data_IF_030515330345
#
_entry.id   IF_030515330345
#
_cell.length_a   1.000
_cell.length_b   1.000
_cell.length_c   1.000
_cell.angle_alpha   90.00
_cell.angle_beta   90.00
_cell.angle_gamma   90.00
#
_symmetry.space_group_name_H-M   'P 1'
#
loop_
_entity.id
_entity.type
_entity.pdbx_description
1 polymer ?
#
# COMPACT_ATOMS: atom_id res chain seq x y z
N UNK A 1 10.17 33.85 23.98
CA UNK A 1 10.94 32.89 23.44
C UNK A 1 10.22 31.86 22.74
N UNK A 2 10.16 31.91 21.49
CA UNK A 2 10.04 30.98 20.98
C UNK A 2 10.57 29.55 21.41
N UNK A 3 10.06 29.00 21.71
CA UNK A 3 11.03 26.92 21.73
C UNK A 3 11.23 26.86 20.77
N UNK A 4 12.18 26.91 19.76
CA UNK A 4 12.99 26.31 18.46
C UNK A 4 12.38 24.69 18.48
N UNK A 5 11.37 24.75 18.37
CA UNK A 5 10.84 23.23 17.95
C UNK A 5 11.17 22.32 16.74
N UNK A 6 12.28 21.87 17.04
CA UNK A 6 12.65 21.30 16.39
C UNK A 6 11.46 20.26 15.34
N UNK A 7 11.94 20.38 13.94
CA UNK A 7 10.53 19.94 13.08
C UNK A 7 10.91 18.12 12.88
N UNK A 8 9.92 17.31 12.69
CA UNK A 8 10.10 16.04 12.59
C UNK A 8 11.04 15.92 10.88
N UNK A 9 12.03 15.40 11.00
CA UNK A 9 12.44 14.81 9.30
C UNK A 9 12.06 13.70 9.08
N UNK A 10 11.94 13.11 8.08
CA UNK A 10 11.36 11.65 7.58
C UNK A 10 12.92 11.07 7.20
N UNK A 11 12.83 9.57 7.67
CA UNK A 11 14.14 8.92 7.00
C UNK A 11 14.40 9.34 5.36
N UNK A 12 13.40 9.08 4.61
CA UNK A 12 13.65 8.77 3.01
C UNK A 12 14.59 10.71 2.67
N UNK A 13 13.58 11.52 3.35
CA UNK A 13 14.16 12.79 3.75
C UNK A 13 16.13 13.34 4.02
N UNK A 14 15.94 12.76 4.62
CA UNK A 14 17.91 12.69 5.61
C UNK A 14 18.75 11.87 4.42
N UNK A 15 17.99 10.35 4.26
CA UNK A 15 18.83 9.42 3.52
C UNK A 15 19.87 10.76 2.19
N UNK A 16 18.74 10.81 1.78
CA UNK A 16 19.01 12.57 0.35
C UNK A 16 19.33 13.38 0.44
N UNK A 17 19.07 13.84 1.89
CA UNK A 17 20.58 15.31 2.12
C UNK A 17 21.20 15.35 2.00
N UNK A 18 21.89 16.98 1.30
CA UNK A 18 22.86 17.17 1.20
C UNK A 18 23.57 17.71 2.09
N UNK A 19 22.87 18.09 3.10
CA UNK A 19 22.80 19.39 3.91
C UNK A 19 22.74 18.64 5.20
N UNK A 20 24.18 18.69 6.02
CA UNK A 20 25.28 17.78 6.93
C UNK A 20 25.34 18.69 8.38
N UNK A 21 25.61 18.00 9.12
CA UNK A 21 26.28 18.93 10.39
C UNK A 21 25.29 19.49 10.81
N UNK A 22 24.06 19.20 10.76
CA UNK A 22 23.04 19.48 11.32
C UNK A 22 22.45 19.39 12.20
N UNK A 23 21.57 20.04 13.60
CA UNK A 23 20.70 18.82 14.32
C UNK A 23 19.28 18.44 14.13
N UNK A 24 18.94 17.14 13.99
CA UNK A 24 17.68 16.88 13.13
C UNK A 24 16.77 16.26 14.81
N UNK A 25 15.59 16.09 14.18
CA UNK A 25 14.69 15.26 14.87
C UNK A 25 14.46 14.27 13.90
N UNK A 26 14.55 13.12 14.33
CA UNK A 26 14.03 11.66 13.58
C UNK A 26 12.88 10.93 14.27
N UNK A 27 11.93 10.55 13.75
CA UNK A 27 10.91 9.72 14.92
C UNK A 27 10.52 8.16 13.61
N UNK A 28 10.66 7.11 14.12
CA UNK A 28 10.27 5.55 13.66
C UNK A 28 10.37 4.87 15.13
N UNK A 29 10.44 3.67 14.15
CA UNK A 29 10.51 2.19 14.39
C UNK A 29 11.86 1.76 14.74
N UNK A 30 12.35 0.49 15.25
CA UNK A 30 13.66 -0.17 15.42
C UNK A 30 13.34 -1.33 14.53
N UNK A 31 13.93 -1.44 13.92
CA UNK A 31 14.41 -2.55 12.85
C UNK A 31 14.98 -3.44 13.86
N UNK A 32 16.39 -2.84 14.12
CA UNK A 32 17.45 -3.51 14.62
C UNK A 32 18.32 -2.47 15.53
N UNK A 33 18.64 -3.60 16.62
CA UNK A 33 20.11 -2.85 17.18
C UNK A 33 20.91 -3.85 17.53
N UNK A 34 22.25 -3.26 16.89
CA UNK A 34 23.29 -4.15 17.43
C UNK A 34 24.49 -3.49 17.62
N UNK A 35 26.08 -3.62 18.18
CA UNK A 35 26.95 -3.09 19.04
C UNK A 35 27.86 -4.01 19.82
N UNK A 36 28.55 -2.96 19.84
CA UNK A 36 29.47 -3.14 21.01
C UNK A 36 29.29 -2.64 22.25
N UNK A 37 30.60 -3.02 23.33
CA UNK A 37 30.08 -1.82 24.65
C UNK A 37 30.65 -0.64 24.40
N UNK A 38 31.05 -0.40 23.64
CA UNK A 38 31.55 1.34 23.44
C UNK A 38 30.64 1.89 22.38
N UNK A 39 29.99 1.52 21.20
CA UNK A 39 28.88 2.36 20.59
C UNK A 39 27.88 1.39 20.06
N UNK A 40 26.77 1.20 20.09
CA UNK A 40 25.32 0.91 19.70
C UNK A 40 25.01 1.34 17.89
N UNK A 41 24.82 0.60 17.07
CA UNK A 41 23.67 1.00 15.99
C UNK A 41 22.21 0.64 16.16
N UNK A 42 21.33 1.77 15.72
CA UNK A 42 20.05 1.53 16.06
C UNK A 42 19.49 1.42 14.01
N UNK A 43 19.01 0.48 13.60
CA UNK A 43 18.40 0.95 12.46
C UNK A 43 16.84 1.49 12.52
N UNK A 44 17.13 2.86 12.00
CA UNK A 44 15.51 3.05 12.63
C UNK A 44 15.21 3.14 11.21
N UNK A 45 13.70 3.02 10.84
CA UNK A 45 12.88 3.08 9.54
C UNK A 45 11.30 3.80 10.17
N UNK A 46 11.01 4.60 9.50
CA UNK A 46 9.97 5.68 9.30
C UNK A 46 8.54 4.91 8.84
N UNK A 47 8.76 4.09 8.14
CA UNK A 47 7.83 3.55 6.59
C UNK A 47 7.80 4.56 5.66
N UNK A 48 8.90 5.66 5.29
CA UNK A 48 8.75 6.85 4.10
C UNK A 48 9.57 6.14 3.18
N UNK A 49 10.71 5.31 3.12
CA UNK A 49 11.14 4.26 2.19
C UNK A 49 11.51 3.09 2.73
N UNK A 50 12.28 2.13 1.62
CA UNK A 50 12.37 0.69 2.65
C UNK A 50 13.61 0.57 3.26
N UNK A 51 14.49 1.50 3.17
CA UNK A 51 16.05 2.13 3.80
C UNK A 51 15.81 2.64 4.87
N UNK A 52 16.53 2.01 5.75
CA UNK A 52 16.92 2.63 7.39
C UNK A 52 17.74 3.79 7.24
N UNK A 53 17.47 4.87 8.50
CA UNK A 53 18.53 5.66 8.79
C UNK A 53 19.28 5.07 10.24
N UNK A 54 20.52 4.74 10.08
CA UNK A 54 21.49 4.13 11.25
C UNK A 54 21.64 5.37 11.91
N UNK A 55 21.31 5.16 13.32
CA UNK A 55 21.72 5.92 14.69
C UNK A 55 22.59 5.73 15.49
N UNK A 56 23.25 6.24 15.81
CA UNK A 56 25.09 5.77 15.96
C UNK A 56 24.46 6.70 17.96
N UNK A 57 24.87 5.53 19.02
CA UNK A 57 24.86 5.96 19.99
C UNK A 57 25.97 5.09 21.15
N UNK A 58 26.86 6.54 20.91
CA UNK A 58 28.28 6.43 21.93
C UNK A 58 27.64 5.91 22.89
N UNK A 59 28.63 4.98 23.53
CA UNK A 59 28.16 4.53 24.98
C UNK A 59 28.58 5.18 26.00
N UNK A 60 29.58 6.42 25.87
CA UNK A 60 30.08 7.68 26.94
C UNK A 60 28.43 8.32 27.08
N UNK A 61 27.43 8.13 26.25
CA UNK A 61 25.95 9.10 26.73
C UNK A 61 25.26 8.20 27.01
N UNK A 62 25.14 6.67 26.08
CA UNK A 62 23.88 5.89 26.39
C UNK A 62 24.62 4.79 26.56
N UNK A 63 24.70 4.31 27.82
CA UNK A 63 25.16 3.09 28.60
C UNK A 63 24.47 2.29 28.04
N UNK A 64 24.59 0.86 28.06
CA UNK A 64 23.74 -0.42 27.41
C UNK A 64 22.18 -0.21 28.67
N UNK A 65 22.81 -0.50 29.58
CA UNK A 65 21.23 0.00 30.61
C UNK A 65 20.50 0.76 30.30
N UNK A 66 20.84 1.92 29.61
CA UNK A 66 19.80 3.04 29.00
C UNK A 66 19.24 2.80 27.81
N UNK A 67 19.47 1.89 27.09
CA UNK A 67 18.82 1.49 26.08
C UNK A 67 17.85 0.13 25.66
N UNK A 68 17.95 -0.37 27.42
CA UNK A 68 17.37 -1.76 27.56
C UNK A 68 16.03 -1.56 26.99
N UNK A 69 15.39 -0.32 26.83
CA UNK A 69 13.96 -0.48 26.64
C UNK A 69 13.76 -0.25 24.57
N UNK A 70 15.04 0.09 24.14
CA UNK A 70 15.43 0.04 22.72
C UNK A 70 15.42 -0.97 21.75
N UNK A 71 14.34 -2.10 22.06
CA UNK A 71 14.18 -3.27 20.99
C UNK A 71 13.63 -3.13 19.80
N UNK A 72 13.63 -4.29 19.65
CA UNK A 72 13.02 -4.04 17.87
C UNK A 72 11.74 -4.01 17.86
N UNK A 73 10.91 -3.36 17.12
CA UNK A 73 9.19 -2.58 17.06
C UNK A 73 9.34 -1.70 17.91
N UNK A 74 10.37 -1.10 19.01
CA UNK A 74 10.17 0.18 19.98
C UNK A 74 9.70 1.07 19.19
N UNK A 75 9.50 2.30 19.08
CA UNK A 75 8.93 2.86 18.74
C UNK A 75 9.84 4.38 19.60
N UNK A 76 10.77 5.26 18.58
CA UNK A 76 11.78 5.90 19.91
C UNK A 76 11.53 7.54 18.77
N UNK A 77 11.85 8.29 19.08
CA UNK A 77 12.17 9.63 18.91
C UNK A 77 14.11 10.13 18.87
N UNK A 78 14.57 10.29 18.25
CA UNK A 78 16.21 10.73 18.56
C UNK A 78 16.33 12.22 17.71
N UNK A 79 17.15 13.18 18.96
CA UNK A 79 17.66 14.28 18.37
C UNK A 79 19.01 14.02 18.29
N UNK A 80 20.01 14.86 17.40
CA UNK A 80 20.94 14.19 17.11
C UNK A 80 21.67 15.00 15.53
N UNK A 81 22.70 14.76 15.21
CA UNK A 81 23.29 15.24 14.48
C UNK A 81 23.48 14.56 13.35
N UNK A 82 23.01 14.83 12.29
CA UNK A 82 23.49 14.50 10.72
C UNK A 82 24.33 14.76 10.37
N UNK A 83 25.18 13.71 10.03
CA UNK A 83 26.62 13.33 9.36
C UNK A 83 26.36 12.53 8.27
N UNK A 84 28.16 12.47 7.43
CA UNK A 84 28.23 11.53 6.73
C UNK A 84 28.75 10.17 7.59
N UNK A 85 28.24 9.49 6.60
CA UNK A 85 28.34 8.03 7.77
C UNK A 85 30.45 7.33 6.85
N UNK A 86 30.65 7.12 7.85
CA UNK A 86 32.02 6.17 7.76
C UNK A 86 32.08 5.03 7.48
N UNK A 87 30.34 4.47 7.64
CA UNK A 87 30.33 2.73 7.25
C UNK A 87 30.02 2.58 5.63
N UNK A 88 30.51 1.28 5.14
CA UNK A 88 30.26 0.91 3.76
C UNK A 88 28.78 0.85 3.75
N UNK A 89 27.95 1.25 2.63
CA UNK A 89 26.33 1.29 2.58
C UNK A 89 25.16 1.95 2.70
N UNK A 90 25.90 2.89 3.89
CA UNK A 90 25.25 4.48 4.07
C UNK A 90 26.06 5.82 3.67
N UNK A 91 25.28 6.15 3.04
CA UNK A 91 25.52 8.29 2.72
C UNK A 91 26.02 9.18 3.99
N UNK A 92 24.78 8.59 5.07
CA UNK A 92 24.70 9.46 6.46
C UNK A 92 23.90 8.58 7.53
N UNK A 93 24.53 9.44 8.25
CA UNK A 93 24.28 8.49 9.69
C UNK A 93 23.55 9.95 10.79
N UNK A 94 22.88 9.29 11.76
CA UNK A 94 22.64 10.39 12.74
C UNK A 94 23.57 10.22 14.12
N UNK A 95 24.36 10.95 14.48
CA UNK A 95 25.29 11.19 16.35
C UNK A 95 23.69 11.63 17.55
N UNK A 96 23.39 10.31 17.48
CA UNK A 96 22.31 10.54 18.64
C UNK A 96 23.22 11.34 19.85
N UNK A 97 22.32 12.77 20.01
CA UNK A 97 22.18 13.43 21.21
C UNK A 97 21.21 12.93 22.52
N UNK A 98 19.82 12.83 22.30
CA UNK A 98 18.71 12.40 23.37
C UNK A 98 18.30 11.29 22.36
N UNK A 99 17.94 10.09 22.58
CA UNK A 99 16.96 9.41 22.91
C UNK A 99 16.03 8.96 23.54
N UNK A 100 14.38 8.80 23.06
CA UNK A 100 13.30 9.46 24.16
C UNK A 100 12.30 8.05 23.61
N UNK A 101 12.08 7.16 24.29
CA UNK A 101 11.44 5.90 24.18
C UNK A 101 9.70 6.35 23.96
N UNK A 102 9.19 6.20 22.99
CA UNK A 102 7.78 6.52 22.94
C UNK A 102 6.89 5.57 22.56
N UNK A 103 7.61 4.30 22.85
CA UNK A 103 6.43 2.93 22.94
C UNK A 103 7.65 2.00 22.77
N UNK A 104 7.21 0.95 23.98
CA UNK A 104 7.98 -0.09 24.06
C UNK A 104 7.36 -1.31 23.15
N UNK A 105 8.65 -2.42 23.22
CA UNK A 105 8.05 -3.74 22.08
C UNK A 105 8.81 -4.85 22.95
N UNK A 106 8.14 -5.50 23.61
CA UNK A 106 8.50 -7.22 24.20
C UNK A 106 9.05 -7.82 23.24
N UNK A 107 10.81 -8.24 23.40
CA UNK A 107 11.02 -9.22 22.46
C UNK A 107 10.82 -10.42 22.56
N UNK A 108 10.10 -10.99 23.53
CA UNK A 108 9.16 -12.02 23.85
C UNK A 108 7.96 -12.62 23.18
N UNK A 109 7.49 -11.35 23.07
CA UNK A 109 5.85 -11.57 22.57
C UNK A 109 5.60 -10.76 20.97
N UNK A 110 6.75 -9.95 20.53
CA UNK A 110 6.88 -9.25 19.36
C UNK A 110 6.46 -10.10 18.51
N UNK A 111 5.49 -10.25 17.72
CA UNK A 111 6.04 -11.45 16.57
C UNK A 111 6.54 -11.33 15.01
N UNK A 112 6.56 -9.84 15.08
CA UNK A 112 7.86 -9.56 13.79
C UNK A 112 9.39 -9.62 14.24
N UNK A 113 9.89 -10.14 15.68
CA UNK A 113 10.81 -10.06 16.36
C UNK A 113 11.29 -11.86 14.97
N UNK A 114 13.11 -11.61 14.97
CA UNK A 114 13.42 -13.00 14.50
C UNK A 114 13.48 -13.58 15.65
N UNK A 115 13.40 -15.19 15.35
CA UNK A 115 13.47 -15.91 16.20
C UNK A 115 13.94 -17.09 15.92
N UNK A 116 14.99 -17.89 16.81
CA UNK A 116 15.45 -19.45 16.47
C UNK A 116 15.77 -19.72 14.08
N UNK A 117 14.16 -20.98 14.04
CA UNK A 117 14.54 -21.74 13.09
C UNK A 117 13.54 -19.85 11.61
N UNK A 118 13.32 -19.23 12.02
CA UNK A 118 12.92 -17.62 11.68
C UNK A 118 14.14 -16.69 11.40
N UNK A 119 15.05 -17.01 11.40
CA UNK A 119 16.45 -16.84 10.70
C UNK A 119 16.06 -16.49 8.98
N UNK A 120 15.34 -17.30 8.66
CA UNK A 120 15.42 -17.01 7.34
C UNK A 120 13.82 -16.26 7.09
N UNK A 121 13.25 -15.84 7.78
CA UNK A 121 12.50 -14.93 7.66
C UNK A 121 10.60 -15.32 7.83
N UNK A 122 9.74 -14.84 8.20
CA UNK A 122 8.06 -14.98 7.90
C UNK A 122 7.61 -15.42 7.56
N UNK A 123 7.09 -16.42 6.93
CA UNK A 123 6.14 -16.92 5.95
C UNK A 123 5.43 -15.99 5.46
N UNK A 124 4.77 -15.75 3.87
CA UNK A 124 4.01 -14.88 3.41
C UNK A 124 2.09 -15.19 4.42
N UNK A 125 2.46 -16.76 4.19
CA UNK A 125 0.93 -17.29 5.06
C UNK A 125 1.17 -16.67 6.53
N UNK A 126 2.07 -16.87 7.69
CA UNK A 126 1.98 -16.17 8.86
C UNK A 126 1.82 -14.88 8.94
N UNK A 127 2.13 -14.12 7.84
CA UNK A 127 2.40 -12.48 7.14
C UNK A 127 0.63 -12.26 7.43
N UNK A 128 -0.47 -13.24 6.78
CA UNK A 128 -2.12 -12.95 6.69
C UNK A 128 -2.64 -13.08 7.67
N UNK A 129 -2.20 -13.83 8.55
CA UNK A 129 -3.05 -14.04 10.07
C UNK A 129 -2.42 -12.34 11.04
N UNK A 130 -1.34 -12.17 10.78
CA UNK A 130 -1.49 -10.94 11.82
C UNK A 130 -1.27 -9.44 10.38
N UNK A 131 -2.17 -9.20 9.28
CA UNK A 131 -2.40 -8.27 8.59
C UNK A 131 -2.47 -6.66 9.44
N UNK A 132 -2.59 -6.68 10.13
CA UNK A 132 -1.93 -5.19 10.93
C UNK A 132 -1.17 -5.30 11.39
N UNK A 133 -0.41 -5.71 11.55
CA UNK A 133 1.11 -6.21 11.68
C UNK A 133 2.30 -5.91 10.42
N UNK A 134 2.00 -7.01 9.20
CA UNK A 134 2.60 -6.66 8.08
C UNK A 134 3.19 -6.07 7.43
N UNK A 135 2.19 -4.48 7.32
CA UNK A 135 2.77 -2.99 6.70
C UNK A 135 4.19 -2.71 7.56
N UNK A 136 4.68 -3.42 8.73
CA UNK A 136 5.87 -2.82 9.29
C UNK A 136 6.82 -4.05 8.78
N UNK A 137 6.69 -4.98 7.66
CA UNK A 137 8.05 -6.21 7.02
C UNK A 137 8.57 -4.90 5.92
N UNK A 138 9.48 -5.35 5.45
CA UNK A 138 9.76 -4.77 4.18
C UNK A 138 9.14 -5.04 3.32
N UNK A 139 8.83 -6.24 2.87
CA UNK A 139 7.62 -6.91 1.46
C UNK A 139 6.30 -6.09 1.75
N UNK A 140 5.73 -5.93 2.84
CA UNK A 140 4.16 -5.08 2.67
C UNK A 140 4.33 -3.79 2.62
N UNK A 141 5.97 -2.79 3.55
CA UNK A 141 6.48 -1.77 3.20
C UNK A 141 6.29 -0.88 1.50
N UNK A 142 7.28 -2.23 0.96
CA UNK A 142 7.13 -2.59 -0.37
C UNK A 142 5.73 -2.53 -1.27
N UNK A 143 4.80 -3.35 -1.69
CA UNK A 143 4.18 -3.55 -1.87
C UNK A 143 3.16 -2.27 -1.82
N UNK A 144 2.60 -1.83 -0.46
CA UNK A 144 1.78 -0.70 0.02
C UNK A 144 2.24 0.59 -0.99
N UNK A 145 3.66 0.92 -0.58
CA UNK A 145 3.99 1.52 -1.01
C UNK A 145 3.90 1.61 -3.11
N UNK A 146 4.38 0.91 -3.28
CA UNK A 146 3.83 0.73 -4.95
C UNK A 146 2.44 0.77 -5.09
N UNK A 147 1.39 0.13 -4.23
CA UNK A 147 0.17 0.09 -4.82
C UNK A 147 -0.26 1.60 -4.41
N UNK A 148 0.16 2.52 -3.15
CA UNK A 148 0.01 4.19 -3.28
C UNK A 148 0.46 4.58 -5.06
N UNK A 149 1.55 4.52 -5.02
CA UNK A 149 2.02 5.18 -6.36
C UNK A 149 1.19 4.77 -7.31
N UNK A 150 0.90 3.99 -8.10
CA UNK A 150 -0.02 2.88 -9.06
C UNK A 150 -1.42 4.22 -8.76
N UNK A 151 -2.34 4.13 -7.68
CA UNK A 151 -3.16 4.52 -7.73
C UNK A 151 -2.98 6.00 -8.01
N UNK A 152 -1.81 6.74 -7.31
CA UNK A 152 -2.20 8.18 -7.88
C UNK A 152 -1.62 8.08 -9.52
N UNK A 153 -0.71 7.54 -9.63
CA UNK A 153 -0.46 7.49 -11.59
C UNK A 153 -1.57 6.82 -11.75
N UNK A 154 -2.72 6.10 -11.93
CA UNK A 154 -3.94 5.77 -12.11
C UNK A 154 -4.91 7.60 -12.44
N UNK A 155 -5.06 7.85 -11.24
CA UNK A 155 -5.67 9.51 -11.16
C UNK A 155 -4.51 10.12 -12.30
N UNK A 156 -3.32 10.75 -12.26
CA UNK A 156 -2.65 11.29 -12.65
C UNK A 156 -3.15 11.30 -14.67
N UNK A 157 -2.52 10.29 -14.37
CA UNK A 157 -3.03 9.73 -16.06
C UNK A 157 -4.45 9.96 -16.91
N UNK A 158 -5.49 9.71 -16.29
CA UNK A 158 -6.88 9.73 -16.46
C UNK A 158 -7.06 11.22 -16.51
N UNK A 159 -6.81 11.97 -15.56
CA UNK A 159 -6.78 13.00 -15.40
C UNK A 159 -5.98 14.23 -16.45
N UNK A 160 -4.45 13.90 -17.10
CA UNK A 160 -3.83 14.27 -18.22
C UNK A 160 -4.08 14.01 -19.56
N UNK A 161 -5.24 12.78 -19.49
CA UNK A 161 -5.92 12.85 -21.03
C UNK A 161 -7.13 12.59 -20.70
N UNK A 162 -8.03 14.12 -19.90
CA UNK A 162 -9.13 14.78 -20.14
C UNK A 162 -10.29 13.99 -19.85
N UNK A 163 -10.32 12.95 -18.66
CA UNK A 163 -10.81 11.85 -18.36
C UNK A 163 -11.49 12.82 -16.54
N UNK A 164 -13.06 12.67 -16.51
CA UNK A 164 -13.82 13.13 -15.31
C UNK A 164 -13.62 11.88 -14.50
N UNK A 165 -12.95 11.95 -13.34
CA UNK A 165 -13.30 10.66 -12.00
C UNK A 165 -14.78 10.73 -11.63
N UNK A 166 -15.34 9.59 -11.78
CA UNK A 166 -17.05 9.54 -11.39
C UNK A 166 -17.23 8.64 -10.35
N UNK A 167 -18.33 8.83 -9.32
CA UNK A 167 -17.90 8.22 -8.05
C UNK A 167 -19.47 7.30 -8.34
N UNK A 168 -19.29 5.64 -8.82
CA UNK A 168 -20.93 5.41 -9.42
C UNK A 168 -21.07 4.67 -7.77
N UNK A 169 -22.49 4.23 -7.98
CA UNK A 169 -23.03 3.93 -6.64
C UNK A 169 -22.92 2.08 -6.22
N UNK A 170 -21.98 2.20 -5.11
CA UNK A 170 -22.49 0.79 -4.48
C UNK A 170 -23.07 0.25 -3.84
N UNK A 171 -24.15 0.21 -4.26
CA UNK A 171 -24.89 -0.37 -3.54
C UNK A 171 -26.41 -0.41 -4.57
N UNK A 172 -26.70 -1.29 -5.27
CA UNK A 172 -27.42 -1.43 -6.66
C UNK A 172 -28.55 -2.51 -6.59
N UNK A 173 -29.95 -2.55 -7.49
CA UNK A 173 -30.57 -2.90 -7.61
C UNK A 173 -30.12 -4.03 -8.62
N UNK A 174 -29.45 -3.73 -9.25
CA UNK A 174 -29.14 -4.26 -10.72
C UNK A 174 -27.53 -5.43 -10.59
N UNK A 175 -27.47 -6.17 -11.29
CA UNK A 175 -26.31 -7.35 -11.19
C UNK A 175 -25.52 -6.94 -12.52
N UNK A 176 -25.49 -5.52 -13.09
CA UNK A 176 -24.26 -5.27 -14.11
C UNK A 176 -23.72 -6.09 -14.88
N UNK A 177 -22.81 -7.13 -14.54
CA UNK A 177 -22.57 -8.55 -15.44
C UNK A 177 -22.99 -9.46 -15.67
N UNK A 178 -24.38 -9.59 -15.27
CA UNK A 178 -25.55 -10.96 -15.40
C UNK A 178 -24.76 -11.86 -14.58
N UNK A 179 -23.38 -11.64 -13.99
CA UNK A 179 -21.99 -13.02 -14.22
C UNK A 179 -22.23 -13.83 -12.40
N UNK A 180 -22.65 -13.13 -11.59
CA UNK A 180 -22.92 -14.10 -10.37
C UNK A 180 -23.59 -13.78 -9.17
N UNK A 181 -23.35 -14.36 -8.16
CA UNK A 181 -23.83 -14.20 -6.73
C UNK A 181 -23.19 -12.96 -6.63
N UNK A 182 -23.83 -11.95 -5.75
CA UNK A 182 -24.07 -11.10 -4.97
C UNK A 182 -23.86 -11.24 -3.38
N UNK A 183 -23.20 -10.08 -2.83
CA UNK A 183 -24.00 -9.92 -1.27
C UNK A 183 -24.86 -8.67 -1.47
N UNK A 184 -26.01 -9.65 -0.62
CA UNK A 184 -26.73 -8.77 -0.47
C UNK A 184 -26.79 -7.43 1.02
N UNK A 185 -27.29 -6.56 0.59
CA UNK A 185 -27.18 -5.45 1.39
C UNK A 185 -28.89 -5.15 1.66
N UNK A 186 -28.99 -5.32 3.20
CA UNK A 186 -30.57 -5.45 3.94
C UNK A 186 -30.63 -4.47 5.14
N UNK A 187 -31.65 -4.02 5.66
CA UNK A 187 -31.95 -3.73 6.92
C UNK A 187 -33.16 -4.52 7.38
N UNK A 188 -33.18 -5.56 6.84
CA UNK A 188 -34.48 -6.39 7.44
C UNK A 188 -33.45 -7.53 8.19
N UNK A 189 -34.76 -7.98 9.46
CA UNK A 189 -33.94 -8.74 10.62
C UNK A 189 -33.93 -10.09 9.60
N UNK A 190 -32.65 -10.96 10.07
CA UNK A 190 -32.59 -12.16 8.96
C UNK A 190 -33.33 -13.38 10.21
N UNK A 191 -33.80 -13.38 11.25
CA UNK A 191 -34.82 -14.47 11.73
C UNK A 191 -35.96 -13.96 11.37
N UNK A 192 -37.07 -13.33 11.15
CA UNK A 192 -38.23 -12.31 11.09
C UNK A 192 -38.07 -11.17 9.85
N UNK A 193 -38.00 -11.50 9.00
CA UNK A 193 -38.54 -10.75 8.13
C UNK A 193 -39.99 -10.31 7.39
N UNK A 194 -40.19 -9.15 7.29
CA UNK A 194 -41.53 -8.89 7.22
C UNK A 194 -42.14 -9.94 5.66
N UNK A 195 -43.14 -10.13 5.55
CA UNK A 195 -43.82 -11.51 4.68
C UNK A 195 -45.04 -10.79 3.51
N UNK A 196 -44.56 -11.20 2.51
CA UNK A 196 -45.90 -10.44 1.60
C UNK A 196 -47.01 -11.76 1.53
N UNK A 197 -48.03 -11.91 1.17
CA UNK A 197 -49.53 -12.79 1.40
C UNK A 197 -48.96 -14.14 0.91
N UNK A 198 -48.24 -14.16 0.04
CA UNK A 198 -47.69 -15.79 -0.75
C UNK A 198 -46.31 -16.38 0.35
N UNK A 199 -46.07 -15.88 1.58
CA UNK A 199 -44.83 -16.33 1.91
C UNK A 199 -43.55 -15.90 1.91
N UNK A 200 -43.28 -14.94 0.52
CA UNK A 200 -41.73 -14.26 0.25
C UNK A 200 -41.05 -13.53 1.38
N UNK A 201 -40.32 -12.90 1.42
CA UNK A 201 -39.87 -11.97 2.06
C UNK A 201 -40.07 -10.15 1.26
N UNK A 202 -40.88 -9.57 2.40
CA UNK A 202 -41.34 -8.45 1.45
C UNK A 202 -40.29 -7.48 1.95
N UNK A 203 -39.43 -7.29 0.67
CA UNK A 203 -38.66 -5.95 0.38
C UNK A 203 -38.82 -4.68 0.24
N UNK A 204 -40.00 -4.62 -0.12
CA UNK A 204 -40.79 -3.13 0.00
C UNK A 204 -41.23 -2.44 1.17
N UNK A 205 -40.75 -3.45 2.34
CA UNK A 205 -40.06 -2.88 3.95
C UNK A 205 -38.82 -2.72 3.68
N UNK A 206 -37.94 -3.47 3.30
CA UNK A 206 -36.39 -2.90 3.26
C UNK A 206 -36.33 -1.38 3.32
N UNK A 207 -34.76 -1.02 3.80
CA UNK A 207 -34.65 0.35 3.51
C UNK A 207 -34.41 0.89 1.96
N UNK A 208 -34.55 0.26 1.35
CA UNK A 208 -34.49 0.98 -0.24
C UNK A 208 -35.87 0.68 -1.04
N UNK A 209 -36.71 0.34 -0.47
CA UNK A 209 -38.13 -0.25 -0.47
C UNK A 209 -38.22 -1.75 -1.96
N UNK A 210 -36.84 -2.00 -2.00
CA UNK A 210 -36.42 -3.50 -3.06
C UNK A 210 -35.45 -4.24 -2.50
N UNK A 211 -34.86 -5.15 -3.00
CA UNK A 211 -33.91 -5.84 -2.98
C UNK A 211 -32.97 -5.49 -3.40
N UNK A 212 -31.55 -4.95 -2.79
CA UNK A 212 -30.53 -4.66 -2.97
C UNK A 212 -29.34 -5.22 -2.93
N UNK A 213 -28.01 -4.96 -3.49
CA UNK A 213 -26.63 -5.22 -2.85
C UNK A 213 -25.72 -5.12 -3.25
N UNK A 214 -24.27 -5.95 -3.10
CA UNK A 214 -23.18 -4.67 -3.14
C UNK A 214 -22.86 -5.00 -5.02
N UNK A 215 -22.18 -3.95 -5.40
CA UNK A 215 -22.44 -3.73 -6.54
C UNK A 215 -21.17 -5.19 -6.95
N UNK A 216 -20.96 -5.32 -8.09
CA UNK A 216 -19.80 -6.31 -9.23
C UNK A 216 -18.95 -4.78 -10.18
N UNK A 217 -19.73 -4.17 -10.38
CA UNK A 217 -19.08 -3.21 -11.39
C UNK A 217 -19.40 -1.58 -11.73
N UNK A 218 -19.11 -0.80 -12.01
CA UNK A 218 -19.83 0.55 -11.70
C UNK A 218 -19.56 1.11 -13.66
N UNK A 219 -19.64 -0.37 -14.53
CA UNK A 219 -19.61 0.08 -15.98
C UNK A 219 -20.75 1.06 -16.72
N UNK A 220 -22.16 0.32 -16.02
CA UNK A 220 -23.38 0.99 -16.96
C UNK A 220 -23.60 2.23 -16.10
N UNK A 221 -23.63 2.96 -14.72
CA UNK A 221 -23.59 3.86 -14.49
C UNK A 221 -22.23 4.97 -14.65
N UNK A 222 -20.93 4.25 -15.65
CA UNK A 222 -20.10 4.59 -16.06
C UNK A 222 -20.58 5.19 -17.42
N UNK A 223 -21.29 4.03 -18.36
CA UNK A 223 -21.81 4.94 -19.77
C UNK A 223 -22.79 5.60 -19.71
N UNK A 224 -23.36 5.93 -19.05
CA UNK A 224 -24.34 7.00 -18.67
C UNK A 224 -23.61 8.51 -17.90
N UNK A 225 -22.51 8.71 -17.23
CA UNK A 225 -21.79 9.63 -17.21
C UNK A 225 -20.57 9.91 -18.59
N UNK A 226 -20.27 9.01 -19.19
CA UNK A 226 -20.14 9.33 -20.59
C UNK A 226 -20.44 10.03 -21.52
N UNK A 227 -21.59 9.67 -21.74
CA UNK A 227 -22.59 10.25 -22.27
C UNK A 227 -23.08 11.75 -22.73
N UNK A 228 -22.78 12.19 -21.06
CA UNK A 228 -22.39 13.68 -20.88
C UNK A 228 -21.53 14.06 -20.68
N UNK A 229 -20.39 13.35 -20.12
CA UNK A 229 -18.87 14.36 -20.00
C UNK A 229 -17.41 13.73 -20.97
N UNK A 230 -18.38 13.08 -21.79
CA UNK A 230 -17.22 12.26 -22.61
C UNK A 230 -16.27 11.33 -22.68
N UNK A 231 -15.33 11.59 -21.60
CA UNK A 231 -14.21 10.50 -21.06
C UNK A 231 -14.82 10.68 -19.15
N UNK A 232 -14.85 9.43 -19.47
CA UNK A 232 -14.83 9.21 -17.48
C UNK A 232 -14.29 8.12 -17.19
N UNK A 233 -14.24 7.89 -15.66
CA UNK A 233 -13.12 6.62 -15.29
C UNK A 233 -14.28 6.33 -13.70
N UNK A 234 -14.10 4.99 -13.27
CA UNK A 234 -14.60 4.82 -12.04
C UNK A 234 -13.34 4.45 -10.97
N UNK A 235 -12.78 4.81 -10.47
CA UNK A 235 -12.25 4.04 -9.42
C UNK A 235 -13.01 3.21 -7.79
N UNK A 236 -13.13 2.41 -7.61
CA UNK A 236 -14.07 1.83 -6.43
C UNK A 236 -13.92 0.56 -5.74
N UNK A 237 -14.47 0.37 -4.80
CA UNK A 237 -14.72 -0.79 -4.37
C UNK A 237 -15.18 -2.03 -5.28
N UNK A 238 -15.48 -3.45 -5.25
CA UNK A 238 -16.67 -3.88 -6.08
C UNK A 238 -15.99 -5.27 -5.21
N UNK A 239 -17.33 -6.14 -5.36
CA UNK A 239 -17.57 -7.41 -4.63
C UNK A 239 -18.25 -8.58 -5.77
N UNK A 240 -17.62 -9.53 -5.28
CA UNK A 240 -18.08 -10.97 -5.70
C UNK A 240 -18.17 -11.41 -4.87
N UNK A 241 -19.71 -12.69 -4.53
CA UNK A 241 -20.00 -13.39 -3.60
C UNK A 241 -19.76 -15.08 -4.26
N UNK A 242 -19.43 -15.12 -5.04
CA UNK A 242 -18.58 -16.57 -5.60
C UNK A 242 -17.69 -17.28 -4.10
N UNK A 243 -18.28 -18.61 -3.75
CA UNK A 243 -17.38 -19.18 -3.18
C UNK A 243 -16.08 -19.88 -3.30
N UNK A 244 -15.44 -18.58 -4.20
CA UNK A 244 -14.06 -19.53 -4.64
C UNK A 244 -12.97 -18.99 -3.46
N UNK A 245 -12.14 -20.19 -3.41
CA UNK A 245 -11.20 -19.97 -2.45
C UNK A 245 -9.87 -20.78 -3.36
N UNK A 246 -9.60 -19.06 -3.83
CA UNK A 246 -7.86 -19.84 -4.53
C UNK A 246 -7.24 -18.21 -4.47
N UNK A 247 -6.00 -18.63 -4.31
CA UNK A 247 -4.51 -17.92 -4.50
C UNK A 247 -4.59 -16.53 -5.18
N UNK A 248 -5.45 -16.22 -6.18
CA UNK A 248 -6.28 -15.04 -7.40
C UNK A 248 -7.29 -14.28 -6.94
N UNK A 249 -8.60 -14.96 -6.08
CA UNK A 249 -9.70 -14.50 -5.70
C UNK A 249 -9.66 -13.71 -4.39
N UNK A 250 -10.84 -12.28 -4.64
CA UNK A 250 -11.27 -11.85 -3.35
C UNK A 250 -12.34 -11.72 -3.51
N UNK A 251 -13.29 -11.41 -2.33
CA UNK A 251 -14.59 -11.39 -2.42
C UNK A 251 -14.74 -9.93 -2.42
N UNK A 252 -13.57 -9.29 -2.05
CA UNK A 252 -13.76 -7.56 -2.13
C UNK A 252 -12.48 -6.63 -2.81
N UNK A 253 -12.64 -6.90 -3.68
CA UNK A 253 -11.25 -5.39 -4.35
C UNK A 253 -11.50 -4.47 -5.14
N UNK A 254 -10.76 -4.00 -5.84
CA UNK A 254 -11.03 -2.35 -6.31
C UNK A 254 -10.76 -2.85 -8.47
N UNK A 255 -11.66 -1.62 -8.99
CA UNK A 255 -11.87 -1.61 -10.37
C UNK A 255 -11.60 -0.19 -10.58
N UNK A 256 -11.13 -0.24 -11.67
CA UNK A 256 -10.99 0.91 -12.12
C UNK A 256 -11.26 0.70 -13.58
N UNK A 257 -12.42 1.86 -14.24
CA UNK A 257 -13.18 1.63 -15.08
C UNK A 257 -13.32 2.90 -16.18
N UNK A 258 -12.69 2.69 -17.07
CA UNK A 258 -12.59 3.95 -17.61
C UNK A 258 -13.99 3.68 -18.50
N UNK A 259 -14.31 4.64 -19.44
CA UNK A 259 -16.01 4.63 -20.13
C UNK A 259 -15.36 6.10 -21.07
N UNK A 260 -15.35 6.12 -22.57
CA UNK A 260 -15.10 6.76 -23.43
C UNK A 260 -16.18 7.32 -24.63
N UNK A 261 -17.09 7.93 -24.58
CA UNK A 261 -18.04 8.13 -25.83
C UNK A 261 -17.32 8.44 -27.37
N UNK A 262 -17.64 7.43 -28.37
CA UNK A 262 -17.35 7.39 -29.39
C UNK A 262 -15.88 6.86 -29.86
N UNK A 263 -15.28 6.20 -28.78
CA UNK A 263 -14.57 5.19 -29.14
C UNK A 263 -14.88 3.62 -29.62
N UNK A 264 -14.26 3.34 -30.46
CA UNK A 264 -14.67 1.57 -30.94
C UNK A 264 -13.38 0.67 -29.78
N UNK A 265 -13.78 -0.21 -30.66
CA UNK A 265 -12.82 -1.85 -30.18
C UNK A 265 -11.18 -1.08 -30.34
N UNK A 266 -10.88 -0.75 -30.95
CA UNK A 266 -9.71 -0.21 -31.51
C UNK A 266 -8.99 0.86 -30.70
N UNK A 267 -9.64 1.90 -30.33
CA UNK A 267 -9.55 2.87 -29.77
C UNK A 267 -9.26 2.30 -27.97
N UNK A 268 -10.79 1.58 -27.49
CA UNK A 268 -10.25 0.89 -26.53
C UNK A 268 -8.87 -0.11 -26.40
N UNK A 269 -8.42 -0.70 -27.11
CA UNK A 269 -7.29 -1.63 -27.00
C UNK A 269 -5.98 -0.66 -27.40
N UNK A 270 -5.82 0.85 -27.93
CA UNK A 270 -5.12 1.32 -28.15
C UNK A 270 -4.82 2.01 -26.29
N UNK A 271 -6.26 2.65 -26.12
CA UNK A 271 -6.27 3.14 -24.50
C UNK A 271 -5.79 2.31 -23.33
N UNK A 272 -6.00 1.13 -23.63
CA UNK A 272 -5.72 -0.28 -22.50
C UNK A 272 -4.07 -0.03 -22.34
N UNK A 273 -3.31 -0.09 -23.80
CA UNK A 273 -2.09 -0.45 -23.89
C UNK A 273 -1.64 0.37 -23.64
N UNK A 274 -1.85 2.01 -23.91
CA UNK A 274 -1.10 2.92 -23.30
C UNK A 274 -1.53 2.84 -21.86
N UNK A 275 -2.50 2.76 -21.31
CA UNK A 275 -2.74 3.25 -20.02
C UNK A 275 -1.54 2.49 -19.12
N UNK A 276 -1.82 1.05 -19.76
CA UNK A 276 -0.91 -0.26 -18.82
C UNK A 276 0.39 0.14 -18.76
N UNK A 277 1.12 0.87 -19.80
CA UNK A 277 2.42 0.78 -20.24
C UNK A 277 3.43 2.54 -19.81
N UNK A 278 1.62 2.97 -19.21
CA UNK A 278 2.05 4.34 -18.85
C UNK A 278 2.26 4.05 -17.04
N UNK A 279 1.15 3.46 -16.96
CA UNK A 279 1.66 2.70 -15.25
C UNK A 279 2.93 1.90 -14.71
N UNK A 280 3.07 1.27 -15.62
CA UNK A 280 4.28 0.92 -15.35
C UNK A 280 5.53 1.26 -15.24
N UNK A 281 5.64 2.36 -16.65
CA UNK A 281 7.08 3.55 -16.30
C UNK A 281 6.67 4.14 -14.95
N UNK A 282 5.53 4.23 -14.74
CA UNK A 282 5.79 5.50 -13.95
C UNK A 282 6.16 4.57 -12.57
N UNK A 283 5.65 3.22 -12.37
CA UNK A 283 6.13 2.40 -10.99
C UNK A 283 8.00 2.12 -11.41
N UNK A 284 8.35 1.80 -12.73
CA UNK A 284 9.85 1.53 -12.78
C UNK A 284 10.67 2.75 -12.26
N UNK A 285 9.77 4.41 -12.57
CA UNK A 285 10.66 5.55 -12.12
C UNK A 285 10.22 5.80 -10.70
N UNK A 286 9.14 5.78 -10.35
CA UNK A 286 8.64 6.10 -8.53
C UNK A 286 9.08 5.17 -7.56
N UNK A 287 9.17 4.06 -8.04
CA UNK A 287 9.33 2.93 -6.87
C UNK A 287 10.41 1.95 -7.53
N UNK A 288 11.52 2.39 -8.23
CA UNK A 288 13.05 1.33 -8.35
C UNK A 288 13.12 0.73 -7.15
N UNK A 289 13.55 1.55 -5.83
CA UNK A 289 13.66 1.00 -4.59
C UNK A 289 12.97 -0.29 -3.85
N UNK A 290 11.91 -0.27 -4.57
CA UNK A 290 10.95 -1.36 -3.59
C UNK A 290 10.74 -2.18 -4.83
N UNK A 291 10.79 -1.92 -6.12
CA UNK A 291 10.52 -2.93 -6.93
C UNK A 291 11.93 -3.31 -6.87
N UNK A 292 13.33 -3.07 -7.18
CA UNK A 292 14.37 -3.96 -6.92
C UNK A 292 14.33 -4.98 -5.69
N UNK A 293 14.31 -4.42 -4.59
CA UNK A 293 13.23 -4.95 -3.43
C UNK A 293 13.23 -6.61 -3.61
N UNK A 294 12.05 -6.20 -4.72
CA UNK A 294 11.01 -7.34 -4.83
C UNK A 294 11.41 -8.30 -6.02
N UNK A 295 12.51 -7.60 -6.61
CA UNK A 295 13.20 -8.59 -7.57
C UNK A 295 13.98 -9.61 -7.06
N UNK A 296 14.32 -8.95 -6.34
CA UNK A 296 15.77 -9.88 -5.34
C UNK A 296 15.10 -10.47 -4.49
N UNK A 297 14.27 -10.27 -4.19
CA UNK A 297 13.72 -11.24 -2.78
C UNK A 297 12.82 -12.37 -3.28
N UNK A 298 12.01 -12.64 -4.37
CA UNK A 298 10.83 -13.50 -4.87
C UNK A 298 11.10 -13.16 -6.54
N UNK A 299 11.54 -12.50 -7.28
CA UNK A 299 11.12 -13.24 -8.59
C UNK A 299 12.37 -12.21 -9.46
N UNK A 300 13.40 -12.67 -9.63
CA UNK A 300 14.40 -12.34 -10.30
C UNK A 300 14.67 -12.07 -12.24
N UNK A 301 13.70 -12.14 -11.89
CA UNK A 301 12.62 -11.69 -13.89
C UNK A 301 11.77 -10.05 -13.42
N UNK A 302 11.33 -9.83 -12.40
CA UNK A 302 10.06 -8.63 -12.46
C UNK A 302 10.46 -7.59 -13.44
N UNK A 303 11.65 -7.00 -12.98
CA UNK A 303 12.30 -5.87 -13.68
C UNK A 303 12.29 -5.77 -14.64
N UNK A 304 13.11 -7.02 -15.84
CA UNK A 304 12.74 -7.42 -17.56
C UNK A 304 11.60 -7.93 -17.71
N UNK A 305 10.87 -8.31 -16.85
CA UNK A 305 9.21 -8.93 -17.40
C UNK A 305 8.69 -7.01 -17.33
N UNK A 306 9.10 -6.29 -16.35
CA UNK A 306 7.91 -4.58 -16.40
C UNK A 306 8.58 -4.29 -18.11
N UNK A 307 9.83 -3.92 -17.70
CA UNK A 307 10.57 -3.11 -18.69
C UNK A 307 10.01 -3.80 -19.97
N UNK A 308 9.83 -4.75 -20.71
CA UNK A 308 9.11 -5.58 -21.65
C UNK A 308 7.67 -5.43 -22.28
N UNK A 309 7.24 -4.81 -20.74
CA UNK A 309 5.64 -4.25 -20.96
C UNK A 309 5.34 -3.01 -21.98
N UNK A 310 6.95 -2.29 -21.37
CA UNK A 310 6.83 -0.72 -21.85
C UNK A 310 7.42 -0.75 -23.06
N UNK A 311 8.10 -1.42 -23.28
CA UNK A 311 9.30 -1.37 -25.23
C UNK A 311 8.64 -2.18 -26.14
N UNK A 312 7.78 -3.06 -25.69
CA UNK A 312 7.56 -3.86 -26.63
C UNK A 312 5.66 -3.51 -27.15
N UNK A 313 5.19 -3.44 -27.85
CA UNK A 313 3.62 -3.05 -28.52
C UNK A 313 2.70 -4.41 -28.47
N UNK A 314 1.58 -4.65 -27.60
CA UNK A 314 1.08 -5.43 -27.20
C UNK A 314 0.47 -6.40 -28.85
N UNK A 315 0.34 -7.32 -28.72
CA UNK A 315 0.19 -8.25 -30.14
C UNK A 315 -1.49 -8.49 -29.85
N UNK A 316 -1.93 -8.11 -30.80
CA UNK A 316 -3.57 -8.35 -31.16
C UNK A 316 -4.18 -9.10 -32.29
N UNK A 317 -4.47 -10.19 -31.36
CA UNK A 317 -5.12 -11.42 -31.89
C UNK A 317 -6.66 -11.63 -32.04
N UNK A 318 -7.31 -12.26 -32.72
CA UNK A 318 -8.45 -12.47 -32.97
C UNK A 318 -8.25 -14.02 -31.61
N UNK A 319 -9.86 -14.14 -31.19
CA UNK A 319 -10.20 -14.78 -31.02
C UNK A 319 -10.05 -16.28 -31.38
N UNK A 320 -10.34 -16.63 -32.22
CA UNK A 320 -10.17 -17.69 -33.77
C UNK A 320 -8.67 -17.83 -34.42
#
# INVERSE_FOLDING_TARGET
MPTDHLRRSRVQDLLTSTDLNREVLVKGWVRTRRGNKYVQFIALNDGSCLATLQVVADATKFPEESLKAVTTGSSIAVRGQLVASQGKGQTVEVQAEEITVLGTSDPETYPLQRRGADQKGISLEALRDIAHLRPRTNTFGAVLRIRHALAFAIHQYFNEHGFYYVHTPIITGSDAEGAGQMFRVTTLPPEHPPRTEDGSVDFSEDFFGKQTNLTVSGQLEGELAAMALGNVYTFGPTFRAENSNTARHLAEFWMVEPEVAFNDLVDNMDLAEDFLQSLVRYALQHCAADLQFLNDTYDKELLGRLQSVTENAFQRLTYT
#
